data_IF_244130324281
#
_entry.id   IF_244130324281
#
_cell.length_a   1.000
_cell.length_b   1.000
_cell.length_c   1.000
_cell.angle_alpha   90.00
_cell.angle_beta   90.00
_cell.angle_gamma   90.00
#
_symmetry.space_group_name_H-M   'P 1'
#
loop_
_entity.id
_entity.type
_entity.pdbx_description
1 polymer ?
#
# COMPACT_ATOMS: atom_id res chain seq x y z
N UNK A 1 -9.97 -6.85 -5.58
CA UNK A 1 -11.25 -7.57 -6.77
C UNK A 1 -11.24 -9.07 -5.99
N UNK A 2 -12.91 -9.28 -6.20
CA UNK A 2 -13.06 -11.16 -5.82
C UNK A 2 -13.15 -11.74 -6.59
N UNK A 3 -13.22 -13.35 -6.57
CA UNK A 3 -12.95 -14.13 -7.05
C UNK A 3 -14.11 -14.66 -8.19
N UNK A 4 -13.87 -14.78 -9.91
CA UNK A 4 -14.73 -14.79 -10.36
C UNK A 4 -15.14 -13.58 -11.51
N UNK A 5 -14.14 -12.56 -11.14
CA UNK A 5 -14.26 -11.57 -11.77
C UNK A 5 -13.86 -11.37 -13.01
N UNK A 6 -14.76 -11.14 -13.90
CA UNK A 6 -14.49 -11.30 -15.17
C UNK A 6 -13.21 -10.07 -15.87
N UNK A 7 -12.45 -10.44 -16.15
CA UNK A 7 -11.35 -9.43 -16.93
C UNK A 7 -11.53 -9.26 -18.29
N UNK A 8 -11.56 -10.26 -19.19
CA UNK A 8 -12.14 -9.96 -20.53
C UNK A 8 -12.77 -11.21 -21.46
N UNK A 9 -13.21 -11.24 -22.48
CA UNK A 9 -13.55 -12.38 -23.13
C UNK A 9 -12.97 -12.61 -24.80
N UNK A 10 -12.21 -13.43 -25.02
CA UNK A 10 -11.23 -13.81 -26.24
C UNK A 10 -12.30 -14.55 -27.17
N UNK A 11 -12.21 -14.15 -28.69
CA UNK A 11 -13.00 -14.20 -29.41
C UNK A 11 -12.03 -14.99 -30.58
N UNK A 12 -11.37 -15.93 -30.81
CA UNK A 12 -11.21 -16.71 -32.34
C UNK A 12 -12.44 -16.90 -33.38
N UNK A 13 -12.36 -17.32 -34.37
CA UNK A 13 -13.06 -17.26 -35.39
C UNK A 13 -12.15 -18.16 -36.75
N UNK A 14 -13.53 -19.01 -37.31
CA UNK A 14 -13.10 -20.20 -37.50
C UNK A 14 -13.86 -19.65 -38.97
N UNK A 15 -13.11 -20.11 -39.93
CA UNK A 15 -14.02 -19.74 -41.38
C UNK A 15 -14.89 -20.65 -41.73
N UNK A 16 -15.33 -21.98 -41.39
CA UNK A 16 -16.02 -23.22 -42.02
C UNK A 16 -17.67 -22.74 -41.60
N UNK A 17 -18.29 -23.01 -42.73
CA UNK A 17 -19.67 -22.24 -42.96
C UNK A 17 -20.68 -22.92 -41.67
N UNK A 18 -20.31 -24.17 -40.96
CA UNK A 18 -21.86 -24.23 -40.22
C UNK A 18 -21.78 -24.21 -38.66
N UNK A 19 -20.42 -23.63 -38.58
CA UNK A 19 -19.74 -23.79 -36.65
C UNK A 19 -18.88 -22.94 -36.72
N UNK A 20 -18.93 -21.57 -35.57
CA UNK A 20 -17.61 -21.69 -35.00
C UNK A 20 -16.83 -22.28 -34.24
N UNK A 21 -16.31 -23.89 -35.06
CA UNK A 21 -16.63 -24.95 -34.57
C UNK A 21 -15.93 -25.82 -34.34
N UNK A 22 -16.45 -25.66 -32.33
CA UNK A 22 -15.86 -26.44 -31.58
C UNK A 22 -14.44 -25.96 -31.34
N UNK A 23 -14.31 -24.63 -30.79
CA UNK A 23 -13.07 -24.35 -30.70
C UNK A 23 -12.63 -24.37 -29.32
N UNK A 24 -11.32 -24.28 -29.05
CA UNK A 24 -10.93 -24.48 -27.14
C UNK A 24 -10.30 -23.38 -26.77
N UNK A 25 -10.20 -22.98 -25.78
CA UNK A 25 -9.40 -22.14 -25.55
C UNK A 25 -8.52 -22.75 -24.04
N UNK A 26 -7.08 -22.39 -23.96
CA UNK A 26 -6.61 -23.09 -22.94
C UNK A 26 -5.36 -22.35 -22.44
N UNK A 27 -5.15 -22.07 -21.30
CA UNK A 27 -4.25 -21.65 -20.69
C UNK A 27 -2.99 -22.17 -20.78
N UNK A 28 -1.97 -21.56 -21.33
CA UNK A 28 -0.58 -22.56 -21.30
C UNK A 28 0.30 -22.41 -20.12
N UNK A 29 0.21 -20.93 -19.56
CA UNK A 29 0.90 -20.76 -18.19
C UNK A 29 0.05 -21.62 -17.46
N UNK A 30 0.89 -22.50 -16.23
CA UNK A 30 0.65 -22.71 -14.93
C UNK A 30 0.23 -22.08 -13.81
N UNK A 31 -1.00 -21.59 -14.04
CA UNK A 31 -1.41 -20.44 -13.09
C UNK A 31 -2.93 -20.76 -11.96
N UNK A 32 -2.85 -20.53 -11.13
CA UNK A 32 -4.18 -20.86 -9.59
C UNK A 32 -4.92 -19.25 -10.19
N UNK A 33 -4.01 -18.23 -10.59
CA UNK A 33 -4.51 -16.88 -10.81
C UNK A 33 -5.75 -16.49 -11.33
N UNK A 34 -5.91 -17.08 -12.81
CA UNK A 34 -6.42 -17.25 -14.12
C UNK A 34 -7.15 -18.15 -14.02
N UNK A 35 -8.49 -18.16 -14.70
CA UNK A 35 -9.21 -19.21 -15.67
C UNK A 35 -9.42 -18.44 -16.88
N UNK A 36 -9.21 -19.33 -17.63
CA UNK A 36 -9.67 -19.25 -19.05
C UNK A 36 -11.47 -20.44 -19.36
N UNK A 37 -12.44 -19.81 -19.36
CA UNK A 37 -13.54 -20.99 -20.20
C UNK A 37 -13.33 -21.17 -21.38
N UNK A 38 -12.83 -22.71 -21.80
CA UNK A 38 -12.63 -23.25 -22.74
C UNK A 38 -13.75 -23.26 -23.90
N UNK A 39 -14.92 -23.32 -23.78
CA UNK A 39 -15.89 -22.70 -24.60
C UNK A 39 -16.29 -21.31 -25.07
N UNK A 40 -15.77 -20.64 -24.08
CA UNK A 40 -16.65 -19.09 -24.66
C UNK A 40 -15.36 -18.12 -24.52
N UNK A 41 -14.40 -18.35 -24.34
CA UNK A 41 -12.95 -17.27 -24.31
C UNK A 41 -13.06 -16.59 -23.18
N UNK A 42 -13.82 -16.80 -22.13
CA UNK A 42 -14.08 -15.91 -21.27
C UNK A 42 -13.15 -16.09 -19.95
N UNK A 43 -12.25 -14.81 -19.86
CA UNK A 43 -11.35 -14.71 -19.13
C UNK A 43 -11.52 -14.46 -17.48
N UNK A 44 -11.30 -14.94 -16.70
CA UNK A 44 -11.77 -14.32 -15.11
C UNK A 44 -10.74 -14.81 -13.75
N UNK A 45 -10.81 -14.14 -12.73
CA UNK A 45 -9.82 -14.39 -11.60
C UNK A 45 -10.44 -15.16 -11.05
N UNK A 46 -9.73 -16.05 -10.45
CA UNK A 46 -9.87 -17.38 -9.62
C UNK A 46 -9.49 -17.33 -8.36
N UNK A 47 -7.99 -16.34 -7.86
CA UNK A 47 -7.88 -15.90 -6.68
C UNK A 47 -7.77 -14.30 -6.77
N UNK A 48 -8.43 -13.85 -5.66
CA UNK A 48 -8.36 -12.35 -5.12
C UNK A 48 -6.82 -11.65 -5.40
N UNK A 49 -6.63 -10.75 -6.15
CA UNK A 49 -5.45 -10.07 -6.34
C UNK A 49 -4.88 -9.16 -5.31
N UNK A 50 -3.67 -9.38 -4.41
CA UNK A 50 -3.38 -8.41 -3.54
C UNK A 50 -2.12 -7.85 -4.04
N UNK A 51 -1.92 -6.50 -3.95
CA UNK A 51 -0.32 -6.19 -4.69
C UNK A 51 0.41 -6.13 -3.80
N UNK A 52 0.76 -5.66 -2.25
CA UNK A 52 1.70 -6.40 -1.39
C UNK A 52 2.24 -7.72 -1.33
N UNK A 53 1.16 -8.82 -1.69
CA UNK A 53 1.20 -10.13 -1.61
C UNK A 53 1.90 -10.21 -3.09
N UNK A 54 2.06 -10.09 -4.04
CA UNK A 54 2.53 -9.93 -5.11
C UNK A 54 3.62 -9.05 -5.33
N UNK A 55 4.10 -8.40 -4.69
CA UNK A 55 5.40 -7.04 -4.89
C UNK A 55 5.83 -7.64 -3.45
N UNK A 56 5.59 -9.01 -2.68
CA UNK A 56 6.82 -9.35 -1.49
C UNK A 56 8.01 -8.88 -1.86
N UNK A 57 8.61 -9.07 -2.78
CA UNK A 57 9.87 -9.41 -2.78
C UNK A 57 10.60 -8.31 -3.34
N UNK A 58 9.40 -7.50 -4.28
CA UNK A 58 10.11 -6.44 -4.84
C UNK A 58 9.61 -4.79 -4.44
N UNK A 59 10.30 -4.10 -5.43
CA UNK A 59 10.86 -2.63 -5.08
C UNK A 59 9.87 -1.85 -4.26
N UNK A 60 9.86 -1.07 -2.96
CA UNK A 60 9.11 -0.11 -2.44
C UNK A 60 8.71 0.93 -3.35
N UNK A 61 9.51 1.12 -4.49
CA UNK A 61 8.94 2.36 -5.77
C UNK A 61 8.05 1.61 -7.05
N UNK A 62 7.89 0.70 -7.00
CA UNK A 62 6.75 -0.02 -7.96
C UNK A 62 5.47 0.35 -7.69
N UNK A 63 4.95 0.33 -8.66
CA UNK A 63 3.33 0.86 -8.18
C UNK A 63 2.16 -0.01 -9.33
N UNK A 64 3.03 -0.64 -10.50
CA UNK A 64 2.33 -1.60 -11.50
C UNK A 64 3.40 -2.89 -11.13
N UNK A 65 2.76 -3.75 -11.57
CA UNK A 65 3.19 -5.55 -11.92
C UNK A 65 2.21 -5.88 -13.24
N UNK A 66 3.14 -5.93 -14.11
CA UNK A 66 2.82 -6.73 -15.47
C UNK A 66 2.77 -8.21 -15.01
N UNK A 67 1.79 -8.54 -15.36
CA UNK A 67 1.79 -10.81 -15.49
C UNK A 67 1.49 -11.26 -17.14
N UNK A 68 2.30 -12.25 -17.37
CA UNK A 68 2.11 -12.26 -19.15
C UNK A 68 2.08 -13.58 -18.90
N UNK A 69 0.85 -13.71 -19.82
CA UNK A 69 0.18 -15.31 -19.89
C UNK A 69 0.14 -15.51 -21.67
N UNK A 70 -0.04 -16.66 -21.85
CA UNK A 70 -0.24 -17.26 -23.43
C UNK A 70 -1.33 -17.95 -23.20
N UNK A 71 -1.66 -17.71 -24.29
CA UNK A 71 -3.38 -18.63 -24.51
C UNK A 71 -3.52 -19.03 -25.90
N UNK A 72 -3.85 -20.83 -25.99
CA UNK A 72 -3.77 -21.38 -27.10
C UNK A 72 -5.38 -21.54 -27.37
N UNK A 73 -5.62 -21.25 -28.70
CA UNK A 73 -6.72 -21.76 -29.51
C UNK A 73 -6.45 -22.60 -30.17
N UNK A 74 -7.50 -24.00 -30.39
CA UNK A 74 -7.36 -25.00 -31.21
C UNK A 74 -8.86 -25.47 -31.65
N UNK A 75 -8.92 -26.09 -33.01
CA UNK A 75 -9.85 -26.49 -33.51
C UNK A 75 -10.55 -27.73 -33.54
N UNK A 76 -11.26 -28.26 -33.30
CA UNK A 76 -11.03 -30.22 -33.75
C UNK A 76 -10.85 -30.91 -35.10
N UNK A 77 -10.36 -30.06 -36.33
CA UNK A 77 -10.20 -30.72 -37.39
C UNK A 77 -9.02 -31.77 -37.21
N UNK A 78 -9.33 -31.85 -38.86
CA UNK A 78 -7.98 -33.63 -38.68
C UNK A 78 -7.34 -32.94 -40.18
N UNK A 79 -5.91 -32.37 -39.78
CA UNK A 79 -5.82 -32.16 -38.85
C UNK A 79 -6.19 -30.79 -38.28
N UNK A 80 -5.64 -30.74 -36.88
CA UNK A 80 -6.12 -29.50 -36.22
C UNK A 80 -5.34 -28.62 -36.16
N UNK A 81 -5.78 -27.13 -36.40
CA UNK A 81 -4.92 -25.97 -36.19
C UNK A 81 -5.61 -25.52 -34.51
N UNK A 82 -4.19 -24.87 -34.64
CA UNK A 82 -3.79 -24.04 -33.59
C UNK A 82 -3.28 -22.67 -33.87
N UNK A 83 -4.14 -21.76 -33.26
CA UNK A 83 -3.45 -20.01 -32.78
C UNK A 83 -2.91 -19.73 -31.12
N UNK A 84 -2.61 -18.72 -30.76
CA UNK A 84 -1.70 -18.49 -29.76
C UNK A 84 -1.56 -16.99 -30.05
N UNK A 85 -1.93 -16.36 -28.53
CA UNK A 85 -1.77 -15.12 -28.37
C UNK A 85 -1.56 -14.59 -26.84
N UNK A 86 -1.24 -13.62 -26.45
CA UNK A 86 -0.44 -12.99 -25.43
C UNK A 86 -1.59 -12.27 -24.34
N UNK A 87 -1.81 -12.64 -23.85
CA UNK A 87 -2.42 -11.20 -22.08
C UNK A 87 -1.25 -10.67 -21.17
N UNK A 88 -1.31 -9.33 -21.44
CA UNK A 88 -0.60 -8.88 -20.29
C UNK A 88 -1.80 -8.28 -19.19
N UNK A 89 -1.91 -8.66 -18.18
CA UNK A 89 -2.41 -8.17 -16.82
C UNK A 89 -1.24 -7.09 -16.35
N UNK A 90 -1.82 -6.41 -16.19
CA UNK A 90 -1.84 -5.19 -15.19
C UNK A 90 -2.19 -4.74 -14.17
N UNK A 91 -1.46 -5.07 -13.51
CA UNK A 91 -1.79 -5.18 -11.87
C UNK A 91 -1.68 -3.53 -10.92
N UNK A 92 -2.22 -2.67 -10.57
CA UNK A 92 -2.15 -1.64 -9.86
C UNK A 92 -2.05 -1.58 -8.79
N UNK A 93 -0.68 -0.82 -8.00
CA UNK A 93 -1.45 -0.71 -7.05
C UNK A 93 -2.29 0.33 -6.16
N UNK A 94 -3.31 0.11 -4.67
CA UNK A 94 -3.90 1.27 -4.56
C UNK A 94 -3.80 1.24 -3.15
N UNK A 95 -4.15 2.50 -2.69
CA UNK A 95 -3.74 2.69 -1.18
C UNK A 95 -4.73 2.09 -0.19
N UNK A 96 -4.38 0.97 -0.02
CA UNK A 96 -5.23 0.27 0.70
C UNK A 96 -5.00 -0.30 2.35
N UNK A 97 -3.53 0.07 2.54
CA UNK A 97 -2.88 -0.08 3.95
C UNK A 97 -2.96 1.46 4.34
N UNK A 98 -2.45 1.43 5.58
CA UNK A 98 -2.39 2.94 6.73
C UNK A 98 -1.12 2.90 7.46
N UNK A 99 -0.61 4.11 7.64
CA UNK A 99 0.92 4.07 8.31
C UNK A 99 0.13 3.32 9.35
N UNK A 100 1.89 2.74 10.09
CA UNK A 100 1.77 2.25 11.03
C UNK A 100 2.44 2.20 11.53
N UNK A 101 2.80 3.44 13.53
CA UNK A 101 3.52 3.20 14.11
C UNK A 101 4.52 2.09 15.03
N UNK A 102 5.20 2.23 14.79
CA UNK A 102 6.61 0.91 15.32
C UNK A 102 6.01 0.65 16.62
N UNK A 103 5.54 -0.38 17.33
CA UNK A 103 5.23 -1.27 18.58
C UNK A 103 6.16 -1.36 19.61
N UNK A 104 7.93 -1.16 18.88
CA UNK A 104 9.19 -1.82 19.81
C UNK A 104 9.75 -0.40 20.06
N UNK A 105 8.93 1.09 19.60
CA UNK A 105 8.87 2.08 20.30
C UNK A 105 8.47 2.61 21.60
N UNK A 106 8.63 3.32 22.98
CA UNK A 106 7.47 3.85 23.26
C UNK A 106 7.52 5.16 22.95
N UNK A 107 6.45 5.35 23.46
CA UNK A 107 5.84 6.51 22.99
C UNK A 107 5.38 7.52 24.67
N UNK A 108 6.01 7.22 25.58
CA UNK A 108 6.26 7.76 26.64
C UNK A 108 7.24 8.05 27.25
N UNK A 109 7.76 8.98 27.05
CA UNK A 109 9.10 9.60 27.43
C UNK A 109 9.17 10.85 28.52
N UNK A 110 10.43 10.46 28.96
CA UNK A 110 11.08 11.03 30.61
C UNK A 110 12.23 12.27 30.06
N UNK A 111 12.00 13.44 30.71
CA UNK A 111 12.95 14.43 30.37
C UNK A 111 13.33 14.98 31.64
N UNK A 112 14.23 15.40 32.49
CA UNK A 112 14.70 16.42 33.19
C UNK A 112 13.99 17.63 32.67
N UNK A 113 13.45 18.73 33.23
CA UNK A 113 13.31 19.92 33.60
C UNK A 113 14.10 20.90 32.19
N UNK A 114 15.70 20.68 32.94
CA UNK A 114 16.57 21.32 32.12
C UNK A 114 17.09 20.85 30.74
N UNK A 115 16.42 19.92 30.30
CA UNK A 115 16.31 19.55 28.68
C UNK A 115 15.46 19.75 27.89
N UNK A 116 14.52 20.46 28.59
CA UNK A 116 13.08 21.03 27.46
C UNK A 116 13.55 22.78 27.31
N UNK A 117 14.61 22.91 26.92
CA UNK A 117 15.09 23.94 25.79
C UNK A 117 14.70 24.09 24.35
N UNK A 118 14.36 25.87 23.90
CA UNK A 118 14.30 25.73 22.67
C UNK A 118 15.41 25.33 21.66
N UNK A 119 15.29 24.71 20.79
CA UNK A 119 15.91 24.08 19.95
C UNK A 119 16.37 22.99 20.37
N UNK A 120 15.88 22.37 21.27
CA UNK A 120 16.31 20.22 22.21
C UNK A 120 14.91 19.40 21.37
N UNK A 121 16.36 18.34 20.18
CA UNK A 121 15.55 17.44 19.89
C UNK A 121 15.37 16.42 20.60
N UNK A 122 13.98 16.04 21.05
CA UNK A 122 13.79 15.16 22.30
C UNK A 122 14.21 13.75 21.91
N UNK A 123 13.72 13.30 20.80
CA UNK A 123 13.77 11.94 20.53
C UNK A 123 13.02 11.89 18.76
N UNK A 124 12.88 10.68 17.87
CA UNK A 124 12.32 10.21 17.11
C UNK A 124 11.54 9.22 17.23
N UNK A 125 10.12 9.24 16.37
CA UNK A 125 8.86 8.36 16.04
C UNK A 125 9.44 7.26 14.68
N UNK A 126 9.18 6.56 14.55
CA UNK A 126 8.87 5.73 13.57
C UNK A 126 7.50 5.03 13.06
N UNK A 127 7.11 4.90 11.91
CA UNK A 127 6.27 4.51 11.49
C UNK A 127 6.59 3.90 9.60
N UNK A 128 5.70 2.94 9.46
CA UNK A 128 5.91 2.65 8.43
C UNK A 128 4.34 1.97 7.81
N UNK A 129 4.27 2.16 6.36
CA UNK A 129 3.20 1.84 5.62
C UNK A 129 4.04 0.76 4.52
N UNK A 130 2.98 -0.15 3.98
CA UNK A 130 3.18 -1.60 3.18
C UNK A 130 2.86 -1.38 1.65
N UNK A 131 2.08 -0.06 1.73
CA UNK A 131 1.71 0.50 0.18
C UNK A 131 2.94 0.75 -0.45
N UNK A 132 3.29 0.82 -2.02
CA UNK A 132 4.57 1.24 -2.78
C UNK A 132 4.53 3.13 -3.06
N UNK A 133 5.56 3.38 -3.49
CA UNK A 133 5.56 5.24 -3.93
C UNK A 133 5.10 6.00 -3.23
N UNK A 134 3.91 6.98 -3.44
CA UNK A 134 3.53 7.99 -2.66
C UNK A 134 2.75 7.39 -1.94
N UNK A 135 2.02 6.12 -1.97
CA UNK A 135 1.12 5.78 -0.72
C UNK A 135 1.04 5.06 0.46
N UNK A 136 2.74 4.13 0.41
CA UNK A 136 4.17 3.93 0.95
C UNK A 136 4.65 5.06 1.51
N UNK A 137 4.56 6.31 1.57
CA UNK A 137 5.29 7.11 1.78
C UNK A 137 5.15 7.73 3.69
N UNK A 138 5.91 8.17 3.96
CA UNK A 138 5.49 8.88 5.40
C UNK A 138 5.44 9.94 5.35
N UNK A 139 4.05 11.28 5.71
CA UNK A 139 4.40 12.47 6.30
C UNK A 139 3.92 12.34 7.82
N UNK A 140 4.56 12.73 8.76
CA UNK A 140 4.35 13.12 10.09
C UNK A 140 3.73 14.56 10.49
N UNK A 141 2.90 14.53 11.86
CA UNK A 141 2.53 15.89 12.05
C UNK A 141 2.25 15.76 13.33
N UNK A 142 2.33 16.36 14.21
CA UNK A 142 1.96 16.81 16.01
C UNK A 142 1.35 17.56 16.22
N UNK A 143 0.12 17.22 17.09
CA UNK A 143 -0.61 18.18 17.38
C UNK A 143 -0.35 18.70 19.33
N UNK A 144 0.01 19.99 19.44
CA UNK A 144 -0.15 20.38 20.97
C UNK A 144 -1.56 20.45 21.58
N UNK A 145 -2.03 19.76 22.40
CA UNK A 145 -3.28 20.13 23.40
C UNK A 145 -3.02 21.40 24.59
N UNK A 146 -1.51 21.67 24.57
CA UNK A 146 -1.41 22.41 25.79
C UNK A 146 -0.46 23.90 25.54
N UNK A 147 -0.71 24.95 25.87
CA UNK A 147 -0.43 26.00 25.30
C UNK A 147 1.42 26.19 25.41
N UNK A 148 1.76 25.39 26.64
CA UNK A 148 2.81 25.73 27.26
C UNK A 148 4.17 24.96 26.63
N UNK A 149 4.09 23.88 25.95
CA UNK A 149 4.96 22.91 25.26
C UNK A 149 4.56 22.50 23.91
N UNK A 150 5.34 23.71 23.03
CA UNK A 150 5.34 23.64 21.96
C UNK A 150 6.43 22.70 21.15
N UNK A 151 5.96 21.49 20.63
CA UNK A 151 6.04 20.65 19.96
C UNK A 151 6.51 20.49 18.12
N UNK A 152 7.17 20.38 17.42
CA UNK A 152 7.23 20.46 16.18
C UNK A 152 7.47 18.87 15.60
N UNK A 153 7.68 18.52 14.53
CA UNK A 153 8.37 17.15 14.30
C UNK A 153 8.70 17.94 12.15
N UNK A 154 9.89 17.08 11.84
CA UNK A 154 10.61 16.62 10.68
C UNK A 154 9.59 15.65 9.91
N UNK A 155 10.42 15.75 8.65
CA UNK A 155 9.72 14.82 7.78
C UNK A 155 10.20 13.05 8.10
N UNK A 156 11.17 13.15 9.09
CA UNK A 156 12.24 12.06 9.40
C UNK A 156 11.82 11.69 10.68
N UNK A 157 10.67 12.43 11.26
CA UNK A 157 9.73 12.01 12.53
C UNK A 157 10.67 12.49 13.50
N UNK A 158 11.99 13.37 13.58
CA UNK A 158 12.56 14.02 14.89
C UNK A 158 11.38 15.00 15.64
N UNK A 159 11.37 14.76 16.73
CA UNK A 159 10.27 15.50 17.24
C UNK A 159 11.37 16.40 18.30
N UNK A 160 10.73 17.73 18.22
CA UNK A 160 11.62 18.91 18.81
C UNK A 160 11.37 20.33 19.70
N UNK A 161 11.80 21.13 20.09
CA UNK A 161 11.19 22.20 20.63
C UNK A 161 11.68 23.20 19.72
N UNK A 162 10.64 23.78 18.92
CA UNK A 162 11.15 24.99 18.06
C UNK A 162 11.71 26.15 18.73
N UNK A 163 13.13 26.85 17.72
CA UNK A 163 13.66 27.92 18.53
C UNK A 163 13.11 28.99 19.30
N UNK A 164 11.44 29.25 18.61
CA UNK A 164 10.68 30.63 19.04
C UNK A 164 9.88 30.75 19.89
N UNK A 165 9.90 28.87 20.51
CA UNK A 165 9.02 28.63 21.36
C UNK A 165 8.97 29.68 22.96
N UNK A 166 7.95 30.11 23.29
CA UNK A 166 8.03 30.70 24.28
C UNK A 166 7.54 29.72 25.35
N UNK A 167 8.51 30.44 26.46
CA UNK A 167 8.70 29.33 27.34
C UNK A 167 7.41 29.37 28.55
N UNK A 168 6.50 29.35 28.07
CA UNK A 168 5.02 29.66 29.77
C UNK A 168 5.55 28.72 30.49
N UNK A 169 5.41 29.22 31.77
CA UNK A 169 5.07 28.72 33.37
C UNK A 169 4.41 27.76 33.28
N UNK A 170 4.50 26.33 33.04
CA UNK A 170 3.58 25.53 33.23
C UNK A 170 4.39 24.77 34.32
N UNK A 171 3.88 24.56 35.05
CA UNK A 171 4.64 23.21 36.29
C UNK A 171 3.60 21.92 36.05
N UNK A 172 3.03 21.21 34.69
CA UNK A 172 2.46 19.83 33.99
C UNK A 172 3.83 19.12 34.48
N UNK A 173 3.96 17.83 35.36
CA UNK A 173 4.29 16.73 35.57
C UNK A 173 4.50 15.67 33.87
N UNK A 174 3.56 16.50 33.34
CA UNK A 174 3.01 15.50 32.32
C UNK A 174 2.63 16.61 31.14
N UNK A 175 3.02 15.56 29.59
CA UNK A 175 2.20 16.34 28.57
C UNK A 175 2.18 15.20 27.61
N UNK A 176 0.89 15.77 27.08
CA UNK A 176 0.15 14.93 26.23
C UNK A 176 0.13 15.54 24.72
N UNK A 177 0.29 14.66 23.44
CA UNK A 177 0.23 15.30 22.36
C UNK A 177 -0.24 14.41 21.28
N UNK A 178 -0.49 14.59 20.81
CA UNK A 178 -1.45 13.37 19.16
C UNK A 178 -0.31 13.38 18.25
N UNK A 179 0.14 12.32 17.90
CA UNK A 179 1.39 12.58 16.77
C UNK A 179 0.87 11.37 15.60
N UNK A 180 0.64 12.01 14.40
CA UNK A 180 -0.10 11.58 13.44
C UNK A 180 0.83 11.02 12.23
N UNK A 181 0.84 9.89 11.92
CA UNK A 181 1.16 9.38 10.06
C UNK A 181 0.43 9.41 9.26
N UNK A 182 0.71 10.12 8.44
CA UNK A 182 -0.31 9.42 7.23
C UNK A 182 0.73 9.33 5.91
N UNK A 183 -0.12 8.52 4.70
CA UNK A 183 0.55 8.98 3.56
C UNK A 183 0.77 10.48 2.79
N UNK A 184 1.18 10.21 1.44
CA UNK A 184 0.81 11.46 0.53
C UNK A 184 0.00 10.99 -0.49
N UNK A 185 -0.85 10.56 -0.14
CA UNK A 185 -2.21 9.70 -1.14
C UNK A 185 -3.10 11.57 -1.11
N UNK A 186 -2.92 12.15 -2.42
CA UNK A 186 -4.06 13.25 -2.29
C UNK A 186 -5.15 13.33 -2.41
N UNK A 187 -5.82 11.80 -2.91
CA UNK A 187 -7.36 11.55 -3.03
C UNK A 187 -7.93 10.87 -2.15
N UNK A 188 -6.98 9.69 -1.53
CA UNK A 188 -7.69 8.81 -0.84
C UNK A 188 -6.14 8.55 0.28
N UNK A 189 -5.86 9.58 1.09
CA UNK A 189 -5.35 9.38 1.81
C UNK A 189 -5.56 8.67 3.18
N UNK A 190 -4.60 8.01 3.33
CA UNK A 190 -4.93 7.70 5.49
C UNK A 190 -3.69 7.98 6.32
N UNK A 191 -4.46 7.65 7.34
CA UNK A 191 -3.63 8.69 8.75
C UNK A 191 -3.65 7.24 9.71
N UNK A 192 -3.32 7.20 10.49
CA UNK A 192 -2.94 6.93 11.60
C UNK A 192 -2.31 7.58 13.12
N UNK A 193 -3.35 7.80 14.28
CA UNK A 193 -2.66 8.71 15.05
C UNK A 193 -2.77 7.83 16.50
N UNK A 194 -1.60 8.15 17.22
CA UNK A 194 -0.76 7.83 18.26
C UNK A 194 -0.69 8.74 19.32
N UNK A 195 -0.78 8.38 20.57
CA UNK A 195 -0.18 9.39 21.75
C UNK A 195 0.96 9.35 22.30
N UNK A 196 1.67 10.83 22.29
CA UNK A 196 2.85 10.75 23.00
C UNK A 196 2.93 11.33 24.36
N UNK A 197 3.35 10.68 25.16
CA UNK A 197 3.29 11.42 26.46
C UNK A 197 4.90 11.64 27.36
N UNK A 198 5.34 13.16 27.40
CA UNK A 198 6.31 13.32 27.88
C UNK A 198 6.10 13.66 29.26
N UNK A 199 6.90 12.78 29.93
CA UNK A 199 7.36 13.25 31.70
C UNK A 199 7.69 13.50 32.08
N UNK A 200 8.33 15.26 32.85
CA UNK A 200 8.70 15.73 33.38
C UNK A 200 9.16 15.68 34.63
N UNK A 201 10.44 14.87 34.87
CA UNK A 201 10.92 14.68 36.20
C UNK A 201 12.05 15.85 36.84
N UNK A 202 11.80 15.80 38.25
CA UNK A 202 12.59 16.68 39.34
C UNK A 202 14.15 16.96 39.16
#
# INVERSE_FOLDING_TARGET
>A
NPIGYIIDKLIASDCDIEQNADIEYHLLNKTDLLIINSKTGQLSLNQSIDFEILNKFQEKNLTTIDLEFHIEVYDHGQPSLSSQTKIILRIHDINDHSPEFEKTHSYNWTYSQSTLQPGSILGRIYAYDYDSGLQGLINYSIRSFHPCLTLDITSLGYIYIPYESSILTCSLLSYTFEITASDYDSINSRSTTQLLTINIES
#
